data_IF_068008873379
#
_entry.id   IF_068008873379
#
_cell.length_a   1.000
_cell.length_b   1.000
_cell.length_c   1.000
_cell.angle_alpha   90.00
_cell.angle_beta   90.00
_cell.angle_gamma   90.00
#
_symmetry.space_group_name_H-M   'P 1'
#
loop_
_entity.id
_entity.type
_entity.pdbx_description
1 polymer ?
#
# COMPACT_ATOMS: atom_id res chain seq x y z
N UNK A 1 23.17 25.60 -58.24
CA UNK A 1 23.53 25.48 -56.83
C UNK A 1 21.74 24.49 -56.41
N UNK A 2 20.86 24.71 -56.63
CA UNK A 2 19.49 23.95 -56.08
C UNK A 2 19.55 22.48 -56.54
N UNK A 3 20.17 21.69 -57.57
CA UNK A 3 20.32 20.91 -58.10
C UNK A 3 20.39 19.90 -56.46
N UNK A 4 21.66 20.47 -55.66
CA UNK A 4 22.29 19.57 -54.73
C UNK A 4 21.43 19.87 -53.32
N UNK A 5 20.56 20.52 -53.41
CA UNK A 5 19.56 21.19 -51.96
C UNK A 5 18.63 19.71 -52.22
N UNK A 6 18.11 19.83 -53.38
CA UNK A 6 16.97 19.14 -53.75
C UNK A 6 16.95 17.42 -53.54
N UNK A 7 18.06 16.88 -53.95
CA UNK A 7 18.51 15.42 -53.96
C UNK A 7 19.10 15.37 -52.45
N UNK A 8 19.83 16.03 -51.67
CA UNK A 8 20.05 16.30 -50.22
C UNK A 8 18.89 16.19 -49.29
N UNK A 9 17.76 16.55 -49.81
CA UNK A 9 16.49 17.06 -48.71
C UNK A 9 15.74 15.73 -48.95
N UNK A 10 15.98 15.10 -50.69
CA UNK A 10 14.92 13.64 -50.81
C UNK A 10 15.81 12.64 -49.92
N UNK A 11 17.14 12.75 -50.14
CA UNK A 11 18.60 11.79 -49.12
C UNK A 11 17.60 11.77 -48.41
N UNK A 12 17.57 12.43 -46.98
CA UNK A 12 17.50 12.81 -45.46
C UNK A 12 15.85 12.19 -45.75
N UNK A 13 14.65 12.85 -46.18
CA UNK A 13 13.66 12.56 -46.19
C UNK A 13 13.70 10.92 -45.79
N UNK A 14 14.24 10.21 -47.35
CA UNK A 14 13.93 9.02 -46.98
C UNK A 14 14.31 8.29 -46.08
N UNK A 15 15.41 8.67 -45.90
CA UNK A 15 16.23 8.11 -44.29
C UNK A 15 15.98 8.06 -43.16
N UNK A 16 15.34 9.82 -42.69
CA UNK A 16 14.28 9.83 -41.40
C UNK A 16 13.17 9.02 -41.19
N UNK A 17 12.49 9.15 -42.41
CA UNK A 17 11.42 8.07 -42.08
C UNK A 17 11.25 6.43 -42.39
N UNK A 18 12.46 5.96 -43.17
CA UNK A 18 12.64 4.87 -42.48
C UNK A 18 13.35 4.62 -41.65
N UNK A 19 14.25 5.24 -40.75
CA UNK A 19 14.33 5.39 -39.85
C UNK A 19 13.19 5.11 -38.26
N UNK A 20 11.98 6.58 -38.48
CA UNK A 20 10.99 6.45 -38.11
C UNK A 20 10.29 5.05 -38.03
N UNK A 21 10.24 4.57 -39.11
CA UNK A 21 9.27 3.00 -39.55
C UNK A 21 9.67 2.11 -38.89
N UNK A 22 11.23 2.03 -38.56
CA UNK A 22 11.75 1.01 -37.32
C UNK A 22 11.38 1.46 -35.78
N UNK A 23 11.46 2.28 -35.72
CA UNK A 23 11.53 2.78 -34.31
C UNK A 23 9.79 2.40 -34.01
N UNK A 24 9.92 1.88 -32.88
CA UNK A 24 8.26 1.45 -32.61
C UNK A 24 7.55 2.38 -31.87
N UNK A 25 8.21 3.57 -31.13
CA UNK A 25 7.64 4.95 -30.38
C UNK A 25 7.06 5.89 -31.53
N UNK A 26 7.89 5.73 -32.95
CA UNK A 26 7.33 6.55 -33.87
C UNK A 26 6.22 6.08 -35.15
N UNK A 27 5.23 7.14 -35.04
CA UNK A 27 4.39 6.33 -35.85
C UNK A 27 5.07 7.11 -37.30
N UNK A 28 5.35 7.55 -38.49
CA UNK A 28 5.62 7.93 -39.47
C UNK A 28 4.57 8.95 -40.30
N UNK A 29 3.29 8.70 -40.14
CA UNK A 29 2.18 8.22 -41.10
C UNK A 29 1.82 10.04 -41.16
N UNK A 30 2.19 11.24 -40.40
CA UNK A 30 1.88 12.86 -40.58
C UNK A 30 3.33 13.26 -40.49
N UNK A 31 4.70 12.43 -40.50
CA UNK A 31 5.55 13.51 -40.58
C UNK A 31 6.16 13.98 -41.45
N UNK A 32 6.58 15.39 -41.66
CA UNK A 32 6.70 16.17 -42.90
C UNK A 32 7.79 16.64 -42.59
N UNK A 33 8.88 16.78 -43.32
CA UNK A 33 10.65 16.78 -43.40
C UNK A 33 10.45 17.99 -44.73
N UNK A 34 11.08 19.40 -44.35
CA UNK A 34 11.18 20.30 -44.99
C UNK A 34 12.74 21.03 -45.00
N UNK A 35 13.49 21.11 -45.66
CA UNK A 35 14.70 22.07 -45.65
C UNK A 35 14.72 23.85 -45.83
N UNK A 36 15.17 23.90 -44.80
CA UNK A 36 15.33 25.93 -45.21
C UNK A 36 16.40 26.38 -44.85
N UNK A 37 17.18 26.74 -45.72
CA UNK A 37 18.42 27.28 -45.69
C UNK A 37 19.58 25.86 -45.09
N UNK A 38 19.86 26.00 -43.90
CA UNK A 38 20.22 24.98 -42.89
C UNK A 38 19.41 24.45 -41.81
N UNK A 39 18.31 24.29 -41.91
CA UNK A 39 17.22 24.60 -41.01
C UNK A 39 16.72 23.39 -41.90
N UNK A 40 16.72 22.01 -40.85
CA UNK A 40 16.22 21.05 -40.64
C UNK A 40 14.60 21.13 -40.18
N UNK A 41 13.28 21.48 -41.09
CA UNK A 41 12.02 21.83 -39.97
C UNK A 41 11.59 20.26 -39.91
N UNK A 42 10.77 20.06 -38.78
CA UNK A 42 9.73 18.86 -38.86
C UNK A 42 8.88 19.11 -38.16
N UNK A 43 7.88 18.98 -38.90
CA UNK A 43 6.18 19.27 -38.85
C UNK A 43 5.58 17.64 -38.79
N UNK A 44 4.18 18.08 -38.28
CA UNK A 44 3.43 16.69 -38.05
C UNK A 44 2.67 16.53 -37.23
N UNK A 45 1.95 15.49 -36.66
CA UNK A 45 0.89 15.21 -35.34
C UNK A 45 1.88 13.72 -35.11
N UNK A 46 2.67 13.80 -33.47
CA UNK A 46 3.38 12.69 -32.97
C UNK A 46 2.22 12.46 -32.28
N UNK A 47 2.63 10.97 -31.59
CA UNK A 47 1.74 10.63 -31.05
C UNK A 47 1.77 11.09 -28.97
N UNK A 48 3.10 11.25 -29.16
CA UNK A 48 3.58 11.91 -27.83
C UNK A 48 4.80 12.71 -27.52
N UNK A 49 5.24 12.87 -26.55
CA UNK A 49 6.41 13.72 -26.09
C UNK A 49 7.65 13.40 -27.01
N UNK A 50 7.89 12.26 -26.40
CA UNK A 50 8.95 10.86 -26.15
C UNK A 50 8.96 10.84 -27.70
N UNK A 51 8.10 10.46 -28.70
CA UNK A 51 8.59 10.37 -29.92
C UNK A 51 8.71 11.59 -30.24
N UNK A 52 8.14 12.51 -29.94
CA UNK A 52 9.36 14.41 -30.41
C UNK A 52 10.29 14.32 -30.32
N UNK A 53 11.02 13.96 -28.99
CA UNK A 53 12.21 14.20 -28.55
C UNK A 53 13.35 13.15 -29.68
N UNK A 54 12.83 12.18 -29.51
CA UNK A 54 13.52 11.09 -30.43
C UNK A 54 13.34 11.04 -32.21
N UNK A 55 12.70 11.92 -32.74
CA UNK A 55 12.50 12.45 -34.16
C UNK A 55 13.94 13.29 -34.07
N UNK A 56 13.48 14.19 -32.88
CA UNK A 56 14.74 15.10 -32.79
C UNK A 56 16.45 14.30 -33.04
N UNK A 57 16.63 13.45 -32.32
CA UNK A 57 17.69 13.00 -31.96
C UNK A 57 18.04 11.83 -33.35
N UNK A 58 17.12 11.35 -33.57
CA UNK A 58 17.50 11.23 -35.04
C UNK A 58 17.82 12.02 -36.21
N UNK A 59 16.94 13.14 -36.59
CA UNK A 59 17.51 14.26 -37.46
C UNK A 59 18.93 14.23 -37.38
N UNK A 60 18.95 14.66 -36.08
CA UNK A 60 20.37 15.27 -35.34
C UNK A 60 21.63 14.15 -36.10
N UNK A 61 21.45 12.89 -35.95
CA UNK A 61 22.48 12.04 -36.11
C UNK A 61 22.53 11.66 -37.79
N UNK A 62 21.29 12.07 -38.59
CA UNK A 62 21.54 12.31 -39.69
C UNK A 62 22.04 13.26 -40.48
N UNK A 63 21.84 14.40 -40.11
CA UNK A 63 21.89 15.84 -40.48
C UNK A 63 23.19 16.44 -38.92
N UNK A 64 24.12 15.84 -38.80
CA UNK A 64 25.17 16.61 -37.31
C UNK A 64 25.56 18.34 -38.03
N UNK A 65 25.34 18.68 -39.31
CA UNK A 65 25.45 20.11 -39.96
C UNK A 65 24.69 20.75 -39.87
N UNK A 66 23.36 20.91 -39.57
CA UNK A 66 21.87 21.11 -39.71
C UNK A 66 21.64 21.88 -38.74
N UNK A 67 20.96 22.83 -38.27
CA UNK A 67 19.49 22.59 -36.85
C UNK A 67 18.25 22.11 -36.98
N UNK A 68 18.19 21.44 -36.07
CA UNK A 68 17.02 20.89 -36.22
C UNK A 68 15.84 22.02 -35.54
N UNK A 69 15.21 22.23 -36.21
CA UNK A 69 13.61 22.81 -36.01
C UNK A 69 12.87 21.38 -35.69
N UNK A 70 12.19 21.34 -34.68
CA UNK A 70 11.28 20.29 -34.18
C UNK A 70 9.75 21.32 -33.78
N UNK A 71 8.82 21.58 -35.13
CA UNK A 71 7.63 21.91 -34.65
C UNK A 71 6.88 21.09 -34.62
N UNK A 72 7.34 19.97 -34.61
CA UNK A 72 5.52 18.70 -34.40
C UNK A 72 4.72 18.99 -33.29
N UNK A 73 3.43 18.45 -33.49
CA UNK A 73 2.45 18.95 -32.48
C UNK A 73 2.36 17.28 -31.63
N UNK A 74 2.08 17.46 -30.49
CA UNK A 74 1.74 15.98 -30.00
C UNK A 74 0.11 15.70 -29.76
N UNK A 75 -0.26 15.11 -30.65
CA UNK A 75 -1.80 14.87 -30.26
C UNK A 75 -1.90 14.91 -28.70
N UNK A 76 -2.96 15.50 -28.53
CA UNK A 76 -2.96 15.64 -26.99
C UNK A 76 -4.50 14.24 -26.63
N UNK A 77 -4.60 13.67 -27.21
CA UNK A 77 -5.64 12.66 -27.90
C UNK A 77 -4.88 11.00 -27.80
N UNK A 78 -4.02 11.30 -27.82
CA UNK A 78 -3.44 9.95 -28.09
C UNK A 78 -2.66 9.65 -26.84
N UNK A 79 -3.12 8.27 -26.97
CA UNK A 79 -2.72 7.66 -25.30
C UNK A 79 -1.04 7.33 -25.31
N UNK A 80 -0.61 7.83 -24.09
CA UNK A 80 1.16 7.78 -23.97
C UNK A 80 1.13 6.50 -24.52
N UNK A 81 2.93 6.51 -24.64
CA UNK A 81 3.68 4.88 -25.15
C UNK A 81 3.46 4.27 -23.49
N UNK A 82 3.51 2.96 -23.29
CA UNK A 82 4.11 2.33 -22.65
C UNK A 82 5.15 2.27 -21.52
N UNK A 83 6.38 2.83 -22.68
CA UNK A 83 7.67 3.69 -22.13
C UNK A 83 7.56 5.25 -21.16
N UNK A 84 6.67 5.87 -21.76
CA UNK A 84 6.24 7.31 -21.53
C UNK A 84 5.49 7.23 -19.94
N UNK A 85 4.76 6.41 -19.90
CA UNK A 85 4.06 6.37 -18.61
C UNK A 85 4.86 5.24 -17.65
N UNK A 86 6.02 4.37 -17.90
CA UNK A 86 7.24 3.83 -16.96
C UNK A 86 7.93 5.08 -16.37
N UNK A 87 8.41 6.13 -17.36
CA UNK A 87 9.00 6.92 -16.89
C UNK A 87 8.21 7.99 -15.96
N UNK A 88 6.96 8.74 -16.73
CA UNK A 88 6.12 9.01 -15.16
C UNK A 88 5.97 8.60 -14.52
N UNK A 89 5.96 6.95 -14.28
CA UNK A 89 5.69 6.43 -13.38
C UNK A 89 6.93 6.20 -12.10
N UNK A 90 8.38 6.46 -12.41
CA UNK A 90 9.66 6.33 -12.16
C UNK A 90 9.62 7.34 -11.53
N UNK A 91 9.52 8.95 -12.11
CA UNK A 91 9.54 9.99 -11.66
C UNK A 91 8.38 10.22 -10.34
N UNK A 92 7.61 10.01 -10.69
CA UNK A 92 6.16 10.06 -9.85
C UNK A 92 6.67 9.56 -8.33
N UNK A 93 7.63 7.90 -8.28
CA UNK A 93 7.81 7.04 -7.30
C UNK A 93 9.24 7.68 -6.94
N UNK A 94 10.01 8.46 -7.55
CA UNK A 94 11.40 9.21 -6.74
C UNK A 94 10.93 10.13 -6.57
N UNK A 95 9.68 11.08 -6.74
CA UNK A 95 9.52 12.42 -6.39
C UNK A 95 8.88 11.95 -4.70
N UNK A 96 8.00 11.30 -4.75
CA UNK A 96 6.95 10.39 -3.77
C UNK A 96 7.73 9.88 -2.54
N UNK A 97 8.61 8.90 -2.80
CA UNK A 97 9.29 8.12 -1.83
C UNK A 97 10.73 8.28 -1.96
N UNK A 98 11.66 9.23 -2.38
CA UNK A 98 12.60 9.60 -2.48
C UNK A 98 13.22 8.11 -2.86
N UNK A 99 14.44 8.16 -2.03
CA UNK A 99 15.43 7.23 -2.11
C UNK A 99 14.98 5.78 -1.94
N UNK A 100 14.22 5.49 -1.41
CA UNK A 100 13.62 4.00 -1.24
C UNK A 100 13.04 4.05 -2.93
N UNK A 101 12.85 4.53 -3.52
CA UNK A 101 12.52 4.33 -5.19
C UNK A 101 13.39 3.74 -5.99
N UNK A 102 14.74 3.21 -5.56
CA UNK A 102 15.31 2.40 -6.13
C UNK A 102 14.85 0.92 -5.86
N UNK A 103 14.31 0.62 -4.91
CA UNK A 103 13.71 -0.73 -4.73
C UNK A 103 12.29 -1.42 -5.38
N UNK A 104 11.53 -0.07 -5.65
CA UNK A 104 10.06 0.21 -6.18
C UNK A 104 10.33 0.08 -7.64
N UNK A 105 9.19 -0.66 -8.50
CA UNK A 105 9.54 -1.35 -9.34
C UNK A 105 7.95 -0.53 -10.48
N UNK A 106 7.51 -0.32 -11.64
CA UNK A 106 6.38 -0.24 -12.33
C UNK A 106 6.78 -0.88 -13.39
N UNK A 107 6.05 -1.70 -13.96
CA UNK A 107 5.84 -2.19 -15.57
C UNK A 107 4.80 -2.00 -16.10
N UNK A 108 4.38 -1.17 -17.48
CA UNK A 108 3.33 -1.22 -18.22
C UNK A 108 2.92 -1.50 -19.25
N UNK A 109 2.11 -2.57 -19.50
CA UNK A 109 1.77 -3.23 -21.06
C UNK A 109 0.54 -3.83 -20.76
N UNK A 110 -0.70 -3.41 -22.15
CA UNK A 110 -1.73 -3.11 -22.76
C UNK A 110 -2.52 -3.00 -21.68
N UNK A 111 -2.15 -1.87 -21.50
CA UNK A 111 -2.75 -1.07 -20.28
C UNK A 111 -3.24 -1.53 -18.97
N UNK A 112 -2.44 -2.47 -18.14
CA UNK A 112 -2.04 -2.96 -17.48
C UNK A 112 -1.07 -2.27 -16.35
N UNK A 113 -1.09 -1.88 -15.51
CA UNK A 113 0.32 -1.61 -14.56
C UNK A 113 0.76 -2.93 -13.78
N UNK A 114 1.51 -3.33 -13.69
CA UNK A 114 2.11 -4.28 -12.90
C UNK A 114 3.38 -3.79 -11.51
N UNK A 115 2.78 -3.31 -9.85
CA UNK A 115 3.86 -2.99 -9.28
C UNK A 115 4.83 -4.47 -8.66
N UNK A 116 6.19 -4.12 -8.79
CA UNK A 116 7.43 -5.31 -8.27
C UNK A 116 8.09 -4.23 -7.01
N UNK A 117 8.87 -5.46 -6.62
CA UNK A 117 10.21 -5.01 -6.23
C UNK A 117 9.25 -5.12 -4.92
N UNK A 118 10.10 -4.16 -3.85
CA UNK A 118 10.34 -4.09 -1.94
C UNK A 118 9.72 -2.74 -1.74
N UNK A 119 8.31 -2.31 -1.38
CA UNK A 119 7.29 -1.24 -1.01
C UNK A 119 7.42 -1.44 0.27
N UNK A 120 7.89 -0.38 1.17
CA UNK A 120 7.82 0.18 2.32
C UNK A 120 6.83 -0.10 3.47
N UNK A 121 5.51 0.06 3.11
CA UNK A 121 4.18 -0.22 3.18
C UNK A 121 2.92 -0.19 2.37
N UNK A 122 1.97 -1.05 3.30
CA UNK A 122 0.52 -1.46 2.18
C UNK A 122 -0.07 0.03 1.83
N UNK A 123 0.09 1.19 2.69
CA UNK A 123 -0.32 2.16 1.90
C UNK A 123 0.20 2.57 1.02
N UNK A 124 1.74 2.35 0.50
CA UNK A 124 2.29 3.31 -0.13
C UNK A 124 2.05 2.70 -1.63
N UNK A 125 2.05 0.93 -1.33
CA UNK A 125 1.25 0.61 -2.36
C UNK A 125 -0.38 0.60 -2.90
N UNK A 126 -0.68 1.01 -2.13
CA UNK A 126 -2.44 1.65 -2.20
C UNK A 126 -2.45 2.99 -2.58
N UNK A 127 -1.34 3.80 -2.12
CA UNK A 127 -1.37 5.19 -3.17
C UNK A 127 -0.75 5.06 -4.61
N UNK A 128 0.08 4.31 -4.95
CA UNK A 128 0.71 3.83 -6.23
C UNK A 128 -0.39 3.50 -7.10
N UNK A 129 -1.59 1.97 -6.85
CA UNK A 129 -2.47 1.88 -7.37
C UNK A 129 -3.49 2.78 -7.56
N UNK A 130 -3.65 3.80 -6.74
CA UNK A 130 -4.63 5.34 -7.05
C UNK A 130 -3.83 6.05 -7.82
N UNK A 131 -2.97 6.03 -7.78
CA UNK A 131 -1.94 7.18 -8.83
C UNK A 131 -1.69 6.72 -9.92
N UNK A 132 -0.95 5.41 -9.79
CA UNK A 132 -0.51 5.00 -11.45
C UNK A 132 -2.09 4.50 -12.29
N UNK A 133 -2.92 4.13 -11.60
CA UNK A 133 -4.61 4.13 -11.71
C UNK A 133 -4.91 5.41 -12.78
N UNK A 134 -4.49 6.90 -12.67
CA UNK A 134 -4.75 7.58 -13.28
C UNK A 134 -4.46 8.31 -14.72
N UNK A 135 -3.64 7.34 -14.59
CA UNK A 135 -2.77 7.93 -16.02
C UNK A 135 -3.72 7.12 -17.33
N UNK A 136 -3.19 8.10 -18.18
CA UNK A 136 -4.35 7.34 -19.40
C UNK A 136 -3.69 6.47 -20.19
N UNK A 137 -5.05 5.56 -20.44
CA UNK A 137 -4.55 4.42 -21.03
C UNK A 137 -4.14 3.32 -20.27
N UNK A 138 -4.30 3.58 -18.89
CA UNK A 138 -4.32 2.35 -17.49
C UNK A 138 -5.46 2.05 -17.19
N UNK A 139 -5.86 0.70 -17.37
CA UNK A 139 -7.13 0.38 -16.53
C UNK A 139 -6.94 -0.12 -15.70
N UNK A 140 -6.11 -0.87 -15.40
CA UNK A 140 -5.97 -1.97 -13.93
C UNK A 140 -4.64 -1.60 -13.34
N UNK A 141 -4.39 -1.87 -11.84
CA UNK A 141 -3.18 -1.78 -11.23
C UNK A 141 -3.27 -3.21 -10.82
N UNK A 142 -2.52 -3.84 -11.08
CA UNK A 142 -1.88 -5.05 -10.49
C UNK A 142 -0.73 -5.19 -9.20
N UNK A 143 -0.56 -5.24 -7.80
CA UNK A 143 -0.12 -5.80 -7.27
C UNK A 143 0.80 -6.64 -6.86
N UNK A 144 0.24 -7.46 -7.49
CA UNK A 144 0.94 -9.28 -7.30
C UNK A 144 2.48 -9.86 -7.52
N UNK A 145 2.92 -8.71 -8.27
CA UNK A 145 4.79 -8.52 -7.64
C UNK A 145 5.19 -7.77 -6.87
N UNK A 146 4.56 -7.37 -5.40
CA UNK A 146 4.79 -6.57 -4.46
C UNK A 146 5.56 -7.08 -3.51
N UNK A 147 6.73 -7.06 -2.90
CA UNK A 147 7.35 -7.53 -1.53
C UNK A 147 6.84 -6.42 -0.70
N UNK A 148 6.68 -6.92 0.79
CA UNK A 148 6.55 -5.33 1.40
C UNK A 148 7.99 -5.52 3.04
N UNK A 149 8.27 -4.23 2.50
CA UNK A 149 9.86 -4.59 3.76
C UNK A 149 9.15 -4.90 4.81
N UNK A 150 9.92 -5.84 5.53
CA UNK A 150 9.79 -6.72 6.77
C UNK A 150 10.95 -6.21 7.95
N UNK A 151 12.10 -5.29 7.37
CA UNK A 151 12.99 -4.65 8.52
C UNK A 151 13.28 -3.32 8.74
N UNK A 152 14.22 -3.58 9.99
CA UNK A 152 14.71 -1.95 9.46
C UNK A 152 16.17 -1.28 9.26
N UNK A 153 16.09 -0.65 8.44
CA UNK A 153 17.83 -0.60 8.33
C UNK A 153 18.06 0.24 9.61
N UNK A 154 19.03 -0.37 10.31
CA UNK A 154 19.85 0.25 11.43
C UNK A 154 21.00 1.28 10.41
N UNK A 155 21.29 1.85 11.37
CA UNK A 155 22.66 3.89 10.72
C UNK A 155 23.72 2.87 9.83
N UNK A 156 23.61 2.06 10.68
CA UNK A 156 25.10 0.72 10.07
C UNK A 156 24.53 0.46 8.38
N UNK A 157 23.73 0.38 7.96
CA UNK A 157 23.22 -0.13 6.79
C UNK A 157 22.58 -1.82 6.98
N UNK A 158 22.98 -2.32 8.19
CA UNK A 158 21.66 -3.64 8.60
C UNK A 158 20.74 -3.65 8.63
N UNK A 159 20.28 -4.71 8.22
CA UNK A 159 18.94 -5.03 7.87
C UNK A 159 18.56 -5.86 8.99
N UNK A 160 17.06 -5.41 10.23
CA UNK A 160 16.91 -6.37 10.96
C UNK A 160 15.92 -6.52 11.39
N UNK A 161 15.50 -7.60 10.97
CA UNK A 161 13.98 -8.04 10.80
C UNK A 161 12.83 -7.43 12.12
N UNK A 162 11.73 -6.72 11.68
CA UNK A 162 10.82 -6.40 12.38
C UNK A 162 10.42 -7.35 13.14
N UNK A 163 10.17 -7.69 14.59
CA UNK A 163 9.58 -8.38 15.10
C UNK A 163 8.29 -8.09 15.64
N UNK A 164 7.03 -8.80 15.75
CA UNK A 164 5.79 -8.32 16.40
C UNK A 164 5.27 -7.47 16.92
N UNK A 165 6.14 -7.24 18.37
CA UNK A 165 6.11 -6.75 19.12
C UNK A 165 6.42 -5.14 18.91
N UNK A 166 8.05 -4.76 18.42
CA UNK A 166 7.80 -3.85 17.61
C UNK A 166 7.01 -2.88 16.43
N UNK A 167 5.96 -4.10 15.72
CA UNK A 167 5.50 -3.12 14.67
C UNK A 167 4.23 -2.67 16.05
N UNK A 168 3.80 -3.53 16.85
CA UNK A 168 2.56 -3.13 17.52
C UNK A 168 3.04 -1.77 18.13
N UNK A 169 4.09 -1.80 18.87
CA UNK A 169 4.52 -1.05 19.96
C UNK A 169 4.37 0.45 18.94
N UNK A 170 5.07 0.29 18.06
CA UNK A 170 4.93 1.50 16.88
C UNK A 170 3.26 1.93 16.33
N UNK A 171 2.64 1.31 15.94
CA UNK A 171 0.96 1.28 16.15
C UNK A 171 0.38 1.90 17.09
N UNK A 172 0.69 1.72 18.57
CA UNK A 172 0.38 2.17 19.79
C UNK A 172 0.73 3.33 19.94
N UNK A 173 2.07 4.06 19.30
CA UNK A 173 2.65 5.15 19.12
C UNK A 173 2.01 6.19 18.32
N UNK A 174 1.61 5.59 17.08
CA UNK A 174 1.17 6.06 16.05
C UNK A 174 -0.62 6.48 16.02
N UNK A 175 -1.48 5.72 16.91
CA UNK A 175 -2.22 5.79 17.30
C UNK A 175 -2.83 6.94 18.55
N UNK A 176 -1.98 6.99 19.62
CA UNK A 176 -1.39 7.82 19.95
C UNK A 176 -1.14 9.21 20.26
N UNK A 177 -0.53 9.48 18.90
CA UNK A 177 -0.74 10.73 18.02
C UNK A 177 -2.15 10.84 17.69
N UNK A 178 -3.08 10.61 17.26
CA UNK A 178 -4.32 10.87 17.04
C UNK A 178 -5.56 11.00 17.96
N UNK A 179 -5.20 10.60 19.15
CA UNK A 179 -5.95 10.79 20.58
C UNK A 179 -6.23 9.12 20.70
N UNK A 180 -5.93 8.30 19.85
CA UNK A 180 -6.58 6.63 20.01
C UNK A 180 -5.41 5.81 21.14
N UNK A 181 -6.14 5.30 21.89
CA UNK A 181 -5.25 4.43 23.10
C UNK A 181 -5.55 3.01 22.65
N UNK A 182 -4.20 2.34 22.47
CA UNK A 182 -4.37 0.76 22.16
C UNK A 182 -4.47 0.39 23.50
N UNK A 183 -5.57 -1.08 23.85
CA UNK A 183 -5.16 -1.51 25.06
C UNK A 183 -6.72 -1.13 25.70
N UNK A 184 -7.19 0.40 26.03
CA UNK A 184 -8.32 0.75 26.11
C UNK A 184 -9.73 0.47 25.15
N UNK A 185 -9.83 0.24 24.03
CA UNK A 185 -10.70 0.07 23.44
C UNK A 185 -10.54 -0.32 21.91
N UNK A 186 -8.90 -0.74 21.35
CA UNK A 186 -9.01 -1.21 20.29
C UNK A 186 -7.00 -1.99 20.94
N UNK A 187 -7.68 -3.46 20.59
CA UNK A 187 -6.01 -4.28 20.58
C UNK A 187 -5.74 -4.78 18.86
N UNK A 188 -4.04 -4.67 19.01
CA UNK A 188 -3.43 -5.02 17.99
C UNK A 188 -2.75 -6.28 17.90
N UNK A 189 -2.88 -6.92 16.81
CA UNK A 189 -1.79 -8.12 16.97
C UNK A 189 -1.21 -7.97 15.92
N UNK A 190 0.28 -8.75 15.75
CA UNK A 190 0.92 -8.99 14.79
C UNK A 190 1.46 -10.05 14.96
N UNK A 191 1.14 -10.56 13.37
CA UNK A 191 1.45 -12.05 12.91
C UNK A 191 2.33 -12.48 12.04
N UNK A 192 3.58 -12.12 11.57
CA UNK A 192 4.86 -12.09 10.37
C UNK A 192 3.98 -11.20 9.43
N UNK A 193 3.86 -10.46 10.43
CA UNK A 193 3.27 -8.87 9.25
C UNK A 193 1.96 -8.43 9.54
N UNK A 194 0.85 -9.70 9.31
CA UNK A 194 -0.30 -9.36 9.65
C UNK A 194 -0.79 -8.59 10.50
N UNK A 195 -1.30 -7.91 10.59
CA UNK A 195 -2.21 -7.24 11.92
C UNK A 195 -3.29 -7.36 11.60
N UNK A 196 -3.99 -7.91 13.06
CA UNK A 196 -5.39 -8.22 12.72
C UNK A 196 -6.04 -7.01 14.58
N UNK A 197 -7.04 -6.09 13.96
CA UNK A 197 -7.33 -4.89 14.58
C UNK A 197 -8.77 -5.47 15.43
N UNK A 198 -8.81 -5.68 17.00
CA UNK A 198 -10.37 -6.06 17.47
C UNK A 198 -10.57 -4.88 18.76
N UNK A 199 -11.39 -4.77 18.23
CA UNK A 199 -11.78 -3.87 19.75
C UNK A 199 -13.46 -2.85 18.85
N UNK A 200 -13.77 -1.80 19.88
CA UNK A 200 -14.80 -0.64 19.37
C UNK A 200 -14.19 0.54 19.48
N UNK A 201 -14.67 1.12 18.46
CA UNK A 201 -14.65 2.03 17.79
C UNK A 201 -15.94 3.18 17.72
N UNK A 202 -15.28 4.62 18.19
CA UNK A 202 -16.63 5.24 18.14
C UNK A 202 -17.64 5.45 16.44
N UNK A 203 -16.82 5.26 15.98
CA UNK A 203 -18.06 5.51 14.34
C UNK A 203 -17.11 5.11 13.35
N UNK A 204 -17.28 5.19 12.11
CA UNK A 204 -17.16 4.70 10.58
C UNK A 204 -15.92 5.35 10.20
N UNK A 205 -15.02 6.55 10.76
CA UNK A 205 -14.60 7.74 10.68
C UNK A 205 -13.21 7.23 11.17
N UNK A 206 -13.77 6.81 12.90
CA UNK A 206 -12.21 6.29 13.55
C UNK A 206 -12.21 5.27 13.34
N UNK A 207 -12.89 4.20 12.94
CA UNK A 207 -12.41 3.15 12.42
C UNK A 207 -11.28 3.03 11.14
N UNK A 208 -11.82 4.05 10.08
CA UNK A 208 -11.09 4.10 8.96
C UNK A 208 -9.33 4.33 9.16
N UNK A 209 -9.91 5.78 9.91
CA UNK A 209 -8.62 6.37 10.68
C UNK A 209 -7.48 5.26 11.57
N UNK A 210 -7.62 4.41 12.29
CA UNK A 210 -7.39 3.17 12.57
C UNK A 210 -6.67 2.47 11.67
N UNK A 211 -7.41 2.08 10.67
CA UNK A 211 -6.56 0.90 9.64
C UNK A 211 -5.98 1.57 8.91
N UNK A 212 -6.07 3.14 8.27
CA UNK A 212 -5.40 3.91 7.32
C UNK A 212 -4.13 3.99 8.41
N UNK A 213 -3.95 4.18 9.58
CA UNK A 213 -2.69 4.31 10.33
C UNK A 213 -1.92 2.97 10.14
N UNK A 214 -3.23 2.26 10.65
CA UNK A 214 -2.02 0.31 10.54
C UNK A 214 -1.22 0.07 9.68
N UNK A 215 -1.71 0.38 8.67
CA UNK A 215 -1.38 0.60 6.45
C UNK A 215 -0.07 0.90 6.57
N UNK A 216 0.16 1.92 7.41
CA UNK A 216 1.74 2.78 6.77
C UNK A 216 2.40 2.84 7.51
N UNK A 217 2.19 1.45 8.42
CA UNK A 217 3.40 1.48 9.51
C UNK A 217 4.26 0.01 8.60
N UNK A 218 5.73 0.49 8.74
CA UNK A 218 7.13 -0.51 8.35
C UNK A 218 6.41 -1.91 9.38
N UNK A 219 6.74 -2.98 8.10
CA UNK A 219 6.65 -4.26 8.44
C UNK A 219 5.28 -5.09 8.88
N UNK A 220 3.67 -3.77 8.31
CA UNK A 220 2.25 -4.34 8.00
C UNK A 220 2.81 -4.55 6.53
N UNK A 221 1.94 -5.92 6.74
CA UNK A 221 1.61 -6.76 5.26
C UNK A 221 0.19 -6.72 5.07
N UNK A 222 -0.41 -7.34 5.83
CA UNK A 222 -2.02 -7.12 5.90
C UNK A 222 -3.00 -6.77 6.95
N UNK A 223 -3.81 -6.15 6.99
CA UNK A 223 -5.03 -5.98 7.77
C UNK A 223 -6.10 -6.97 8.16
N UNK A 224 -6.24 -7.24 8.84
CA UNK A 224 -7.46 -8.04 9.41
C UNK A 224 -8.21 -6.96 10.24
N UNK A 225 -9.51 -6.82 9.52
CA UNK A 225 -10.12 -5.22 10.53
C UNK A 225 -11.35 -6.19 10.96
N UNK A 226 -11.74 -6.31 12.36
CA UNK A 226 -12.65 -6.34 13.71
C UNK A 226 -13.21 -5.45 14.34
N UNK A 227 -12.90 -4.14 13.77
CA UNK A 227 -13.30 -3.16 14.72
C UNK A 227 -14.93 -3.13 14.44
N UNK A 228 -15.77 -2.58 15.76
CA UNK A 228 -16.77 -2.59 15.61
C UNK A 228 -17.47 -0.72 15.95
N UNK A 229 -18.27 -0.62 14.81
CA UNK A 229 -18.53 0.98 15.34
C UNK A 229 -19.58 0.73 16.64
N UNK A 230 -19.36 1.66 17.78
CA UNK A 230 -20.26 1.82 18.50
C UNK A 230 -21.88 2.76 17.94
N UNK A 231 -22.50 1.97 18.52
CA UNK A 231 -24.68 2.23 18.07
C UNK A 231 -25.32 2.48 18.95
N UNK A 232 -24.21 2.57 20.48
CA UNK A 232 -25.42 2.90 21.29
C UNK A 232 -25.32 4.16 22.30
N UNK A 233 -26.05 4.58 22.89
CA UNK A 233 -25.52 4.96 24.29
C UNK A 233 -24.24 4.88 24.93
N UNK A 234 -23.18 5.65 25.33
CA UNK A 234 -22.42 5.18 25.77
C UNK A 234 -22.73 5.10 27.74
N UNK A 235 -23.49 5.66 28.09
CA UNK A 235 -24.11 5.84 29.60
C UNK A 235 -24.81 4.54 29.78
N UNK A 236 -25.82 3.71 28.82
CA UNK A 236 -26.37 2.79 29.06
C UNK A 236 -25.59 1.37 28.84
N UNK A 237 -24.60 1.42 27.10
CA UNK A 237 -23.16 0.64 27.38
C UNK A 237 -22.70 0.44 28.84
N UNK A 238 -21.63 1.68 29.55
CA UNK A 238 -21.49 1.31 30.82
C UNK A 238 -22.36 0.91 31.82
N UNK A 239 -23.59 1.07 31.72
CA UNK A 239 -24.00 0.35 32.78
C UNK A 239 -24.43 -1.08 32.78
N UNK A 240 -24.48 -1.47 31.51
CA UNK A 240 -24.48 -2.60 30.88
C UNK A 240 -22.91 -3.27 31.29
N UNK A 241 -21.87 -2.95 31.15
CA UNK A 241 -20.62 -3.47 31.16
C UNK A 241 -20.38 -3.65 33.02
N UNK A 242 -20.84 -2.39 33.33
CA UNK A 242 -20.60 -2.04 34.60
C UNK A 242 -21.52 -3.57 35.26
N UNK A 243 -22.37 -3.74 35.54
CA UNK A 243 -23.52 -4.96 35.73
C UNK A 243 -22.81 -6.12 35.65
N UNK A 244 -22.51 -6.54 34.04
CA UNK A 244 -21.61 -7.86 34.36
C UNK A 244 -20.01 -7.71 34.80
N UNK A 245 -19.28 -6.95 34.70
CA UNK A 245 -18.48 -6.90 35.66
C UNK A 245 -18.44 -7.09 37.13
N UNK A 246 -19.50 -6.31 37.34
CA UNK A 246 -20.09 -6.93 38.94
C UNK A 246 -20.38 -8.42 38.83
N UNK A 247 -20.78 -9.16 38.15
CA UNK A 247 -21.19 -10.67 37.85
C UNK A 247 -20.05 -11.37 37.84
N UNK A 248 -19.37 -11.08 36.99
CA UNK A 248 -18.04 -11.32 36.61
C UNK A 248 -17.10 -11.47 38.25
N UNK A 249 -17.12 -10.67 39.03
CA UNK A 249 -16.39 -10.47 40.81
C UNK A 249 -17.00 -11.30 41.30
N UNK A 250 -18.55 -11.59 41.14
CA UNK A 250 -19.19 -12.41 42.12
C UNK A 250 -19.10 -14.21 41.96
N UNK A 251 -18.35 -14.23 40.17
CA UNK A 251 -18.56 -15.53 39.96
C UNK A 251 -16.77 -15.64 39.84
N UNK A 252 -16.13 -14.78 40.69
CA UNK A 252 -14.75 -15.33 40.58
C UNK A 252 -14.12 -15.59 39.88
N UNK A 253 -15.00 -15.06 38.35
CA UNK A 253 -14.16 -14.69 37.00
C UNK A 253 -12.37 -13.34 36.73
N UNK A 254 -13.48 -12.22 37.62
CA UNK A 254 -12.41 -11.40 37.69
C UNK A 254 -10.81 -11.38 38.39
N UNK A 255 -11.25 -12.11 39.47
CA UNK A 255 -10.06 -12.23 40.22
C UNK A 255 -8.99 -13.48 39.38
N UNK A 256 -9.35 -14.34 38.64
CA UNK A 256 -8.64 -15.53 38.03
C UNK A 256 -8.14 -15.09 36.53
N UNK A 257 -9.25 -13.91 35.99
CA UNK A 257 -8.35 -13.28 35.06
C UNK A 257 -8.48 -11.94 35.04
N UNK A 258 -7.39 -11.31 34.95
CA UNK A 258 -7.25 -9.96 35.35
C UNK A 258 -7.08 -9.06 34.32
N UNK A 259 -6.88 -9.81 33.31
CA UNK A 259 -6.58 -9.13 31.64
C UNK A 259 -8.02 -9.61 30.69
N UNK A 260 -8.90 -9.70 31.41
CA UNK A 260 -10.22 -10.00 30.69
C UNK A 260 -10.95 -8.56 29.98
N UNK A 261 -11.24 -7.91 29.29
CA UNK A 261 -11.76 -6.86 28.81
C UNK A 261 -12.98 -7.10 28.21
N UNK A 262 -14.43 -6.06 28.61
CA UNK A 262 -15.83 -6.67 28.14
C UNK A 262 -15.99 -4.71 27.71
N UNK A 263 -16.52 -4.73 26.72
CA UNK A 263 -16.99 -3.85 26.02
C UNK A 263 -18.31 -4.16 25.09
N UNK A 264 -19.29 -3.38 25.27
CA UNK A 264 -20.73 -3.17 25.24
C UNK A 264 -21.18 -1.93 23.50
N UNK A 265 -21.47 -2.52 22.94
CA UNK A 265 -21.93 -1.74 21.67
C UNK A 265 -23.32 -2.69 21.11
N UNK A 266 -24.47 -1.49 21.90
CA UNK A 266 -25.84 -1.83 21.52
C UNK A 266 -26.26 -3.38 22.13
N UNK A 267 -26.77 -4.53 21.58
CA UNK A 267 -26.99 -5.21 22.08
C UNK A 267 -25.50 -6.59 21.95
N UNK A 268 -24.71 -6.15 21.51
CA UNK A 268 -23.54 -7.07 21.18
C UNK A 268 -22.76 -6.66 22.69
N UNK A 269 -21.95 -7.98 23.36
CA UNK A 269 -20.88 -7.68 24.04
C UNK A 269 -19.38 -8.58 23.54
N UNK A 270 -18.47 -7.52 23.60
CA UNK A 270 -17.01 -8.08 23.11
C UNK A 270 -16.06 -8.48 24.09
N UNK A 271 -16.00 -9.50 24.26
CA UNK A 271 -14.86 -10.13 25.19
C UNK A 271 -14.16 -10.15 24.64
N UNK A 272 -12.62 -9.78 25.58
CA UNK A 272 -11.09 -9.66 24.76
C UNK A 272 -10.23 -10.12 25.76
N UNK A 273 -9.08 -10.73 26.10
CA UNK A 273 -7.97 -11.01 26.55
C UNK A 273 -7.42 -12.09 26.79
N UNK A 274 -6.85 -12.40 27.98
CA UNK A 274 -6.37 -13.92 28.18
C UNK A 274 -6.62 -14.32 29.06
N UNK A 275 -6.99 -16.06 29.31
CA UNK A 275 -7.13 -16.80 30.37
C UNK A 275 -6.51 -17.86 30.33
N UNK A 276 -5.55 -18.25 31.67
CA UNK A 276 -5.16 -19.76 31.68
C UNK A 276 -5.64 -20.97 31.42
N UNK A 277 -6.96 -20.92 31.43
CA UNK A 277 -8.17 -22.44 31.53
C UNK A 277 -9.22 -22.35 30.52
N UNK A 278 -9.28 -23.19 29.81
CA UNK A 278 -10.66 -22.86 28.93
C UNK A 278 -11.76 -23.60 30.02
N UNK A 279 -11.70 -23.42 31.55
CA UNK A 279 -13.01 -23.41 31.90
C UNK A 279 -13.40 -22.23 32.66
N UNK A 280 -12.14 -21.13 33.08
CA UNK A 280 -12.26 -19.75 32.97
C UNK A 280 -12.87 -18.87 31.48
N UNK A 281 -12.84 -19.02 30.53
CA UNK A 281 -13.26 -18.77 29.46
C UNK A 281 -14.74 -18.87 29.31
N UNK A 282 -15.15 -20.45 29.24
CA UNK A 282 -16.71 -20.52 29.06
C UNK A 282 -16.90 -19.74 30.17
N UNK A 283 -16.61 -19.71 31.09
CA UNK A 283 -17.60 -19.20 32.53
C UNK A 283 -17.70 -17.75 32.23
N UNK A 284 -16.80 -16.90 32.01
CA UNK A 284 -16.72 -15.29 31.47
C UNK A 284 -18.06 -14.84 30.64
N UNK A 285 -17.87 -16.18 29.36
CA UNK A 285 -18.87 -16.00 28.42
C UNK A 285 -19.84 -16.25 28.69
N UNK A 286 -19.98 -17.41 29.75
CA UNK A 286 -21.58 -17.50 30.05
C UNK A 286 -22.04 -16.48 30.99
N UNK A 287 -21.47 -15.91 31.77
CA UNK A 287 -21.84 -14.55 32.50
C UNK A 287 -22.10 -13.65 31.53
N UNK A 288 -21.77 -13.09 30.83
CA UNK A 288 -21.96 -12.18 29.70
C UNK A 288 -23.20 -12.43 28.93
N UNK A 289 -23.70 -13.75 28.19
CA UNK A 289 -24.42 -14.31 27.23
C UNK A 289 -25.84 -14.24 28.46
N UNK A 290 -26.12 -14.66 30.25
CA UNK A 290 -26.91 -14.54 30.72
C UNK A 290 -27.53 -12.75 31.14
N UNK A 291 -26.73 -11.77 30.42
CA UNK A 291 -27.69 -10.93 30.69
C UNK A 291 -28.49 -10.57 29.45
N UNK A 292 -30.15 -9.86 30.18
CA UNK A 292 -30.74 -10.08 29.13
C UNK A 292 -30.76 -8.77 27.88
N UNK A 293 -29.83 -7.75 28.18
CA UNK A 293 -29.78 -6.68 27.01
C UNK A 293 -28.60 -7.39 26.17
N UNK A 294 -28.05 -8.36 26.54
CA UNK A 294 -26.55 -8.83 25.07
C UNK A 294 -27.78 -10.05 24.49
N UNK A 295 -27.63 -10.01 22.82
CA UNK A 295 -28.00 -10.82 22.00
C UNK A 295 -27.18 -11.29 21.88
N UNK A 296 -25.83 -11.17 21.48
CA UNK A 296 -24.96 -11.64 20.64
C UNK A 296 -23.34 -11.45 21.38
N UNK A 297 -22.92 -12.32 21.66
CA UNK A 297 -21.64 -12.73 22.36
C UNK A 297 -19.92 -12.53 21.41
N UNK A 298 -19.38 -11.49 20.99
CA UNK A 298 -18.21 -11.84 20.90
C UNK A 298 -16.59 -12.03 20.95
N UNK A 299 -16.24 -13.35 21.10
CA UNK A 299 -15.54 -13.96 21.73
C UNK A 299 -14.30 -13.85 21.44
N UNK A 300 -13.39 -12.96 21.83
CA UNK A 300 -11.85 -12.46 21.51
C UNK A 300 -10.86 -12.97 22.57
N UNK A 301 -11.22 -13.70 23.35
CA UNK A 301 -10.82 -14.16 24.75
C UNK A 301 -9.67 -15.62 24.26
N UNK A 302 -8.49 -15.75 24.57
CA UNK A 302 -7.61 -16.21 24.04
C UNK A 302 -7.38 -17.35 25.59
N UNK A 303 -6.83 -18.68 25.19
CA UNK A 303 -6.67 -19.12 26.62
C UNK A 303 -5.12 -19.67 26.07
N UNK A 304 -4.19 -19.22 27.46
CA UNK A 304 -2.74 -19.43 27.07
C UNK A 304 -2.59 -20.79 27.34
N UNK A 305 -1.77 -20.94 26.13
CA UNK A 305 -1.67 -22.75 26.41
C UNK A 305 -0.55 -22.76 27.35
N UNK A 306 -0.70 -23.70 28.21
CA UNK A 306 0.15 -23.80 29.47
C UNK A 306 1.34 -24.14 28.86
N UNK A 307 2.36 -23.25 29.58
CA UNK A 307 3.70 -23.13 28.95
C UNK A 307 4.44 -23.68 28.85
N UNK A 308 4.97 -25.33 28.22
CA UNK A 308 5.13 -26.52 27.96
C UNK A 308 6.29 -26.39 29.47
N UNK A 309 6.11 -26.53 30.64
CA UNK A 309 6.85 -27.02 31.69
C UNK A 309 8.25 -27.91 30.35
N UNK A 310 9.31 -27.26 31.01
CA UNK A 310 10.58 -27.89 30.25
C UNK A 310 10.38 -29.15 31.10
N UNK A 311 10.85 -30.07 29.88
CA UNK A 311 10.87 -31.51 30.24
C UNK A 311 11.64 -32.04 31.65
N UNK A 312 11.18 -32.30 32.97
CA UNK A 312 12.24 -32.45 33.69
C UNK A 312 12.92 -33.49 33.25
N UNK A 313 14.03 -32.99 33.62
CA UNK A 313 15.19 -34.04 33.41
C UNK A 313 15.31 -34.83 34.09
N UNK A 314 15.10 -35.99 34.03
CA UNK A 314 15.24 -37.23 34.87
C UNK A 314 16.85 -37.58 34.42
N UNK A 315 17.48 -36.95 34.83
CA UNK A 315 19.10 -37.38 35.10
C UNK A 315 19.00 -37.85 36.21
N UNK A 316 19.02 -39.67 36.46
CA UNK A 316 19.51 -40.52 36.59
C UNK A 316 20.25 -39.82 37.79
N UNK A 317 20.03 -40.68 39.35
CA UNK A 317 21.13 -41.74 39.68
C UNK A 317 21.48 -42.57 39.29
N UNK A 318 22.90 -42.47 39.31
CA UNK A 318 23.62 -43.49 39.12
C UNK A 318 25.07 -43.79 39.92
#
# INVERSE_FOLDING_TARGET
MSANVNERLAYLRARLLESCGRDPVIQPAALQVMLHDDTLVLTGMVPHAAAKERISDLARQLAPDLQIDNSCTVDAMAVPSPGELMDRAGDWMRHTFGDEAGEMGVMIGGGKAYLRGTWPTVAAVTQARQEIGRFPGIHSVDPSGVTLRHYTLLPEGNAVPLDGISVVNELARALATQGYRLGDWVEARNNHGTVELVGVVDDESAQRQVVEVTSRLTGVRRIIDHLVNRSGSRDAEARVEQRIRHAWARSGCRAAAPDLHLFVSGDQAFVQGTVNDPGLKTKALNVVQADPTIRRVIDFVRVASASGSPPKDQSRGG
#
